data_IF_645571594638
#
_entry.id   IF_645571594638
#
_cell.length_a   1.000
_cell.length_b   1.000
_cell.length_c   1.000
_cell.angle_alpha   90.00
_cell.angle_beta   90.00
_cell.angle_gamma   90.00
#
_symmetry.space_group_name_H-M   'P 1'
#
loop_
_entity.id
_entity.type
_entity.pdbx_description
1 polymer ?
#
# COMPACT_ATOMS: atom_id res chain seq x y z
N UNK A 1 44.19 16.79 18.72
CA UNK A 1 42.61 16.79 18.68
C UNK A 1 41.82 16.34 17.54
N UNK A 2 42.56 15.81 16.74
CA UNK A 2 41.54 14.86 15.81
C UNK A 2 40.72 13.58 15.38
N UNK A 3 41.22 12.49 16.57
CA UNK A 3 40.79 11.44 16.44
C UNK A 3 38.84 11.63 16.77
N UNK A 4 38.90 12.12 17.57
CA UNK A 4 37.74 11.70 18.50
C UNK A 4 36.51 12.30 17.32
N UNK A 5 36.67 13.42 16.51
CA UNK A 5 35.67 13.94 15.80
C UNK A 5 36.33 13.03 14.42
N UNK A 6 37.01 12.47 14.02
CA UNK A 6 37.05 11.27 12.43
C UNK A 6 36.49 10.03 13.61
N UNK A 7 36.39 9.48 14.63
CA UNK A 7 35.66 8.74 14.66
C UNK A 7 33.89 8.54 14.43
N UNK A 8 34.09 9.95 15.20
CA UNK A 8 32.16 10.18 15.37
C UNK A 8 31.22 10.24 13.68
N UNK A 9 32.38 11.18 12.74
CA UNK A 9 32.09 10.83 11.63
C UNK A 9 31.65 9.64 11.07
N UNK A 10 32.73 8.35 11.45
CA UNK A 10 32.78 7.23 11.06
C UNK A 10 31.76 6.70 11.39
N UNK A 11 31.22 6.98 12.58
CA UNK A 11 29.68 5.98 13.14
C UNK A 11 28.80 6.89 12.21
N UNK A 12 28.72 8.26 12.62
CA UNK A 12 27.53 8.78 11.62
C UNK A 12 27.16 7.78 10.22
N UNK A 13 28.17 8.12 10.08
CA UNK A 13 28.04 7.24 8.21
C UNK A 13 27.43 5.85 8.59
N UNK A 14 28.41 4.95 9.17
CA UNK A 14 27.98 3.54 9.21
C UNK A 14 26.02 3.30 9.91
N UNK A 15 25.98 4.20 10.45
CA UNK A 15 24.17 4.00 10.99
C UNK A 15 23.63 4.80 10.11
N UNK A 16 23.73 5.97 8.86
CA UNK A 16 23.12 6.20 7.66
C UNK A 16 23.09 4.90 6.49
N UNK A 17 24.77 4.80 6.51
CA UNK A 17 24.31 3.30 5.55
C UNK A 17 23.73 2.32 5.63
N UNK A 18 23.21 1.97 7.34
CA UNK A 18 22.71 0.35 7.51
C UNK A 18 20.88 1.03 7.89
N UNK A 19 20.78 2.29 8.30
CA UNK A 19 19.69 3.10 7.68
C UNK A 19 18.90 3.05 6.12
N UNK A 20 19.79 2.91 5.08
CA UNK A 20 19.64 3.51 3.70
C UNK A 20 19.75 1.66 3.82
N UNK A 21 20.44 0.95 3.72
CA UNK A 21 20.24 -0.40 3.66
C UNK A 21 19.11 -1.18 4.21
N UNK A 22 18.28 -0.61 5.10
CA UNK A 22 16.92 -0.90 5.46
C UNK A 22 16.16 -0.78 5.03
N UNK A 23 15.67 0.76 4.32
CA UNK A 23 15.06 1.71 3.61
C UNK A 23 15.15 0.63 2.32
N UNK A 24 16.06 0.65 1.73
CA UNK A 24 16.13 -0.34 0.61
C UNK A 24 15.34 -1.30 0.10
N UNK A 25 15.81 -2.41 1.27
CA UNK A 25 16.08 -3.97 1.48
C UNK A 25 13.57 -3.37 1.62
N UNK A 26 13.51 -3.07 2.82
CA UNK A 26 12.25 -2.54 2.95
C UNK A 26 11.40 -2.37 1.79
N UNK A 27 11.92 -1.21 0.65
CA UNK A 27 11.27 -0.76 -0.51
C UNK A 27 11.35 -1.91 -1.67
N UNK A 28 12.01 -2.79 -1.81
CA UNK A 28 11.83 -4.13 -2.56
C UNK A 28 11.33 -5.21 -2.18
N UNK A 29 11.29 -5.27 -1.45
CA UNK A 29 9.96 -6.03 -0.35
C UNK A 29 8.90 -5.93 -0.78
N UNK A 30 8.72 -4.14 -0.37
CA UNK A 30 7.15 -3.82 -0.74
C UNK A 30 6.78 -3.88 -2.40
N UNK A 31 7.81 -3.56 -3.24
CA UNK A 31 7.58 -3.80 -4.41
C UNK A 31 7.43 -4.76 -5.32
N UNK A 32 7.50 -5.92 -4.60
CA UNK A 32 7.26 -7.34 -4.99
C UNK A 32 5.94 -7.74 -4.50
N UNK A 33 5.74 -7.75 -3.34
CA UNK A 33 4.12 -7.58 -2.57
C UNK A 33 3.21 -7.03 -3.51
N UNK A 34 3.60 -5.45 -3.82
CA UNK A 34 2.53 -4.55 -4.57
C UNK A 34 2.51 -5.36 -6.09
N UNK A 35 3.59 -6.10 -6.59
CA UNK A 35 3.59 -6.63 -8.15
C UNK A 35 2.53 -8.23 -7.82
N UNK A 36 2.89 -8.71 -6.49
CA UNK A 36 2.13 -10.11 -6.49
C UNK A 36 0.40 -9.90 -6.16
N UNK A 37 0.03 -8.81 -5.67
CA UNK A 37 -1.00 -8.24 -5.30
C UNK A 37 -2.10 -7.80 -6.89
N UNK A 38 -1.11 -6.94 -7.59
CA UNK A 38 -1.58 -6.27 -9.08
C UNK A 38 -2.24 -8.14 -10.04
N UNK A 39 -1.31 -8.81 -9.85
CA UNK A 39 -1.08 -10.59 -9.98
C UNK A 39 -2.78 -10.79 -9.48
N UNK A 40 -2.61 -10.55 -8.15
CA UNK A 40 -4.29 -11.20 -7.77
C UNK A 40 -5.42 -10.88 -8.45
N UNK A 41 -5.32 -9.34 -8.20
CA UNK A 41 -6.55 -8.68 -9.09
C UNK A 41 -6.60 -8.85 -10.17
N UNK A 42 -6.04 -8.48 -11.28
CA UNK A 42 -6.38 -9.54 -12.63
C UNK A 42 -6.47 -10.36 -12.36
N UNK A 43 -6.36 -11.55 -11.47
CA UNK A 43 -7.23 -13.01 -12.00
C UNK A 43 -8.07 -13.15 -11.44
N UNK A 44 -8.99 -11.82 -10.41
CA UNK A 44 -10.00 -11.93 -9.26
C UNK A 44 -9.90 -12.71 -8.56
N UNK A 45 -9.04 -12.66 -7.67
CA UNK A 45 -8.28 -13.35 -6.31
C UNK A 45 -8.67 -12.51 -5.28
N UNK A 46 -9.50 -11.69 -5.49
CA UNK A 46 -9.50 -10.52 -3.88
C UNK A 46 -9.49 -10.90 -2.53
N UNK A 47 -9.62 -12.19 -1.85
CA UNK A 47 -9.91 -12.29 -1.12
C UNK A 47 -7.68 -12.81 -0.47
N UNK A 48 -7.16 -13.39 -1.41
CA UNK A 48 -5.70 -13.82 -1.61
C UNK A 48 -5.30 -11.98 -1.55
N UNK A 49 -5.39 -10.99 -2.31
CA UNK A 49 -5.11 -10.14 -2.40
C UNK A 49 -5.59 -9.17 -1.05
N UNK A 50 -6.29 -9.05 -0.69
CA UNK A 50 -6.82 -8.81 0.85
C UNK A 50 -5.85 -9.39 1.86
N UNK A 51 -6.11 -10.32 1.39
CA UNK A 51 -4.86 -10.99 2.75
C UNK A 51 -3.65 -11.01 2.73
N UNK A 52 -3.22 -10.80 1.54
CA UNK A 52 -1.69 -9.78 1.33
C UNK A 52 -1.82 -8.28 1.99
N UNK A 53 -2.61 -7.38 1.79
CA UNK A 53 -2.55 -6.30 1.67
C UNK A 53 -2.95 -5.88 3.40
N UNK A 54 -3.68 -6.84 4.11
CA UNK A 54 -4.30 -6.43 5.28
C UNK A 54 -2.65 -6.28 6.29
N UNK A 55 -1.45 -6.85 6.39
CA UNK A 55 -0.47 -6.71 7.00
C UNK A 55 0.11 -5.33 6.43
N UNK A 56 0.47 -5.52 5.04
CA UNK A 56 0.66 -4.08 4.58
C UNK A 56 0.24 -2.77 5.36
N UNK A 57 -1.26 -2.42 5.34
CA UNK A 57 -1.18 -1.14 5.66
C UNK A 57 -1.25 -1.14 6.70
N UNK A 58 -0.99 -2.09 8.09
CA UNK A 58 -0.07 -1.60 9.66
C UNK A 58 1.53 -0.89 9.15
N UNK A 59 2.07 -1.57 8.40
CA UNK A 59 3.31 -1.20 8.04
C UNK A 59 3.67 0.24 7.61
N UNK A 60 2.82 0.14 6.24
CA UNK A 60 2.71 0.83 4.89
C UNK A 60 1.84 2.14 5.14
N UNK A 61 0.86 2.31 6.08
CA UNK A 61 -0.25 3.22 6.50
C UNK A 61 -0.04 4.70 5.49
N UNK A 62 0.90 5.29 5.28
CA UNK A 62 1.44 6.29 4.31
C UNK A 62 1.41 6.45 2.25
N UNK A 63 1.77 4.67 2.17
CA UNK A 63 2.23 4.42 1.32
C UNK A 63 0.73 4.60 0.32
N UNK A 64 0.77 5.45 -0.82
CA UNK A 64 -0.18 5.57 -1.71
C UNK A 64 -0.79 4.73 -2.39
N UNK A 65 0.14 3.72 -2.79
CA UNK A 65 -0.10 2.13 -3.87
C UNK A 65 -0.76 1.58 -3.03
N UNK A 66 -0.10 1.30 -1.58
CA UNK A 66 -0.86 -0.04 -0.77
C UNK A 66 -2.57 0.68 -0.54
N UNK A 67 -2.66 2.00 -0.20
CA UNK A 67 -4.06 2.51 -0.06
C UNK A 67 -4.62 2.38 -1.56
N UNK A 68 -4.22 2.26 -2.74
CA UNK A 68 -4.80 1.94 -3.71
C UNK A 68 -5.02 0.71 -3.84
N UNK A 69 -4.37 -0.13 -3.88
CA UNK A 69 -5.03 -1.42 -4.13
C UNK A 69 -5.98 -2.54 -3.18
N UNK A 70 -5.65 -2.25 -1.66
CA UNK A 70 -6.35 -1.72 -0.79
C UNK A 70 -8.01 -1.30 -1.33
N UNK A 71 -7.80 -0.33 -1.73
CA UNK A 71 -9.50 -0.15 -2.53
C UNK A 71 -9.91 -0.82 -3.47
N UNK A 72 -9.14 -1.23 -4.48
CA UNK A 72 -9.65 -2.13 -5.48
C UNK A 72 -9.91 -3.44 -5.50
N UNK A 73 -8.80 -3.83 -4.22
CA UNK A 73 -9.40 -5.07 -3.91
C UNK A 73 -10.69 -5.38 -2.95
N UNK A 74 -11.23 -3.95 -2.53
CA UNK A 74 -12.49 -4.14 -1.71
C UNK A 74 -13.35 -3.82 -2.74
N UNK A 75 -13.67 -2.86 -4.30
CA UNK A 75 -14.16 -3.02 -5.10
C UNK A 75 -14.53 -4.47 -5.74
N UNK A 76 -12.79 -4.79 -6.57
CA UNK A 76 -13.25 -6.42 -6.42
C UNK A 76 -14.20 -7.13 -5.75
N UNK A 77 -14.01 -7.60 -4.27
CA UNK A 77 -14.85 -7.96 -3.69
C UNK A 77 -15.86 -7.75 -3.59
N UNK A 78 -16.53 -6.57 -3.80
CA UNK A 78 -18.05 -6.01 -3.99
C UNK A 78 -18.74 -6.82 -4.78
N UNK A 79 -18.03 -6.88 -6.17
CA UNK A 79 -18.72 -7.52 -7.21
C UNK A 79 -18.81 -9.31 -6.95
N UNK A 80 -18.28 -9.42 -5.85
CA UNK A 80 -18.81 -11.11 -5.60
C UNK A 80 -19.53 -11.70 -4.51
N UNK A 81 -20.29 -10.68 -4.09
CA UNK A 81 -21.19 -9.98 -2.97
C UNK A 81 -22.76 -10.33 -3.34
N UNK A 82 -24.00 -10.67 -2.66
CA UNK A 82 -24.87 -10.06 -3.09
C UNK A 82 -25.49 -8.66 -3.65
N UNK A 83 -25.41 -8.08 -4.41
CA UNK A 83 -26.43 -7.07 -5.24
C UNK A 83 -27.14 -6.11 -3.81
N UNK A 84 -27.22 -5.40 -2.99
CA UNK A 84 -28.04 -4.36 -2.24
C UNK A 84 -27.44 -4.96 -0.94
N UNK A 85 -26.95 -5.84 -0.79
CA UNK A 85 -26.27 -6.43 0.38
C UNK A 85 -25.68 -5.66 1.48
N UNK A 86 -26.21 -5.36 2.74
CA UNK A 86 -25.08 -4.55 4.34
C UNK A 86 -23.54 -4.97 3.75
N UNK A 87 -23.14 -6.15 3.27
CA UNK A 87 -22.02 -6.43 3.20
C UNK A 87 -21.25 -5.67 2.19
N UNK A 88 -22.00 -5.71 0.87
CA UNK A 88 -21.40 -4.98 -0.59
C UNK A 88 -21.42 -3.21 -0.33
N UNK A 89 -22.45 -2.84 0.21
CA UNK A 89 -21.93 -1.60 0.76
C UNK A 89 -21.07 -0.72 1.73
N UNK A 90 -20.69 -1.91 2.41
CA UNK A 90 -19.75 -2.00 3.85
C UNK A 90 -18.54 -1.77 2.99
N UNK A 91 -18.31 -2.80 1.75
CA UNK A 91 -17.00 -2.86 1.11
C UNK A 91 -16.77 -1.82 0.29
N UNK A 92 -17.84 -1.06 -0.42
CA UNK A 92 -17.93 0.16 -1.06
C UNK A 92 -17.63 1.11 -0.23
N UNK A 93 -18.12 1.32 0.72
CA UNK A 93 -18.11 2.48 2.15
C UNK A 93 -16.21 2.86 2.35
N UNK A 94 -15.78 1.57 2.70
CA UNK A 94 -14.52 1.01 2.71
C UNK A 94 -13.29 1.35 2.15
N UNK A 95 -14.08 0.99 0.55
CA UNK A 95 -13.42 1.21 -0.68
C UNK A 95 -13.00 2.66 -1.08
N UNK A 96 -13.86 3.77 -0.65
CA UNK A 96 -13.86 5.10 -0.94
C UNK A 96 -13.05 5.89 -0.03
N UNK A 97 -12.80 5.27 1.63
CA UNK A 97 -11.63 5.89 2.07
C UNK A 97 -10.71 5.50 1.97
N UNK A 98 -10.52 4.57 1.76
CA UNK A 98 -8.72 4.32 0.92
C UNK A 98 -8.51 5.10 -0.15
N UNK A 99 -9.24 4.83 -1.32
CA UNK A 99 -9.23 5.73 -2.59
C UNK A 99 -8.70 7.31 -2.28
N UNK A 100 -9.59 7.92 -1.41
CA UNK A 100 -10.04 9.07 -0.27
C UNK A 100 -8.45 9.57 -0.32
N UNK A 101 -7.81 8.91 0.53
CA UNK A 101 -6.75 8.35 1.04
C UNK A 101 -5.81 8.11 0.70
N UNK A 102 -5.86 7.50 -0.50
CA UNK A 102 -4.39 7.43 -1.82
C UNK A 102 -4.71 8.28 -2.55
N UNK A 103 -5.73 9.50 -2.60
CA UNK A 103 -5.23 10.93 -3.58
C UNK A 103 -5.07 11.87 -2.75
N UNK A 104 -5.06 11.79 -1.07
CA UNK A 104 -4.77 12.55 -0.03
C UNK A 104 -3.22 12.74 -0.19
N UNK A 105 -2.57 11.41 -0.13
CA UNK A 105 -1.28 10.93 -0.10
C UNK A 105 -0.33 11.60 -1.72
N UNK A 106 -1.16 12.04 -2.47
CA UNK A 106 -0.63 12.64 -4.02
C UNK A 106 -0.39 11.37 -4.56
N UNK A 107 -1.62 10.23 -4.99
CA UNK A 107 -1.89 9.52 -6.18
C UNK A 107 -2.71 10.17 -7.09
N UNK A 108 -1.72 10.12 -8.04
CA UNK A 108 -2.34 10.67 -9.32
C UNK A 108 -2.93 10.02 -10.69
N UNK A 109 -3.62 9.00 -10.53
CA UNK A 109 -3.76 8.11 -11.51
C UNK A 109 -5.48 8.21 -12.06
N UNK A 110 -5.79 8.55 -13.34
CA UNK A 110 -7.29 8.37 -13.84
C UNK A 110 -8.05 7.68 -13.63
N UNK A 111 -7.46 6.39 -13.08
CA UNK A 111 -7.96 5.24 -12.92
C UNK A 111 -8.50 5.18 -11.41
N UNK A 112 -7.81 6.47 -10.30
CA UNK A 112 -8.83 6.26 -9.14
C UNK A 112 -10.00 6.77 -9.43
N UNK A 113 -10.10 7.83 -10.18
CA UNK A 113 -11.17 8.88 -10.26
C UNK A 113 -12.22 7.74 -11.03
N UNK A 114 -11.95 7.05 -11.77
CA UNK A 114 -13.04 6.09 -12.79
C UNK A 114 -13.01 4.56 -11.54
N UNK A 115 -12.31 4.52 -10.34
CA UNK A 115 -12.95 4.03 -9.29
C UNK A 115 -14.03 4.14 -8.14
N UNK A 116 -13.48 6.18 -8.30
CA UNK A 116 -14.48 6.59 -6.89
C UNK A 116 -15.89 6.39 -7.90
N UNK A 117 -15.77 5.98 -8.71
CA UNK A 117 -17.32 6.18 -9.81
C UNK A 117 -17.87 5.21 -9.84
N UNK A 118 -16.98 4.25 -9.50
CA UNK A 118 -17.95 2.88 -9.68
C UNK A 118 -18.15 2.23 -8.14
N UNK A 119 -17.77 3.03 -7.23
CA UNK A 119 -18.04 2.42 -5.65
C UNK A 119 -19.38 3.45 -5.16
#
# INVERSE_FOLDING_TARGET
MNLVRTTFLIIGLLIISCYMRGAVAKTSSLAFDLDEISYYLSISKYDVALDVLKPLIAEYSDNKDVMKYMAFALIGKSSMVDTGSDLEKELYRKSIEYLEKALLLGADDEVLYLMLGIA
#
